data_IF_983646356615
#
_entry.id   IF_983646356615
#
_cell.length_a   1.000
_cell.length_b   1.000
_cell.length_c   1.000
_cell.angle_alpha   90.00
_cell.angle_beta   90.00
_cell.angle_gamma   90.00
#
_symmetry.space_group_name_H-M   'P 1'
#
loop_
_entity.id
_entity.type
_entity.pdbx_description
1 polymer ?
#
# COMPACT_ATOMS: atom_id res chain seq x y z
N UNK A 1 20.06 8.56 -24.16
CA UNK A 1 20.05 8.28 -22.60
C UNK A 1 18.67 8.82 -22.22
N UNK A 2 17.61 8.99 -22.76
CA UNK A 2 17.25 10.27 -22.36
C UNK A 2 15.67 9.73 -21.23
N UNK A 3 15.65 8.48 -21.17
CA UNK A 3 14.57 7.77 -20.17
C UNK A 3 15.34 7.19 -18.78
N UNK A 4 16.59 7.22 -18.87
CA UNK A 4 17.27 7.77 -17.73
C UNK A 4 17.41 8.93 -16.58
N UNK A 5 17.36 9.56 -17.78
CA UNK A 5 17.23 11.17 -17.58
C UNK A 5 15.42 11.57 -16.88
N UNK A 6 14.75 10.67 -17.83
CA UNK A 6 13.27 10.85 -17.17
C UNK A 6 12.44 10.10 -15.77
N UNK A 7 13.54 9.25 -15.86
CA UNK A 7 13.53 8.13 -13.91
C UNK A 7 14.45 9.16 -13.45
N UNK A 8 15.11 9.56 -13.38
CA UNK A 8 15.74 10.41 -12.68
C UNK A 8 15.33 12.01 -11.90
N UNK A 9 14.54 12.51 -12.93
CA UNK A 9 13.45 13.51 -12.54
C UNK A 9 12.30 13.04 -11.11
N UNK A 10 12.27 12.07 -10.95
CA UNK A 10 11.33 11.82 -9.94
C UNK A 10 12.37 11.36 -8.39
N UNK A 11 13.27 11.37 -8.64
CA UNK A 11 14.11 11.48 -7.85
C UNK A 11 14.42 12.48 -6.92
N UNK A 12 13.80 13.14 -5.49
CA UNK A 12 14.05 14.20 -5.10
C UNK A 12 15.66 14.34 -4.69
N UNK A 13 15.58 15.45 -4.53
CA UNK A 13 17.29 16.13 -4.30
C UNK A 13 17.66 15.99 -2.71
N UNK A 14 18.54 16.00 -2.08
CA UNK A 14 19.18 15.56 -0.83
C UNK A 14 18.45 16.80 0.08
N UNK A 15 17.90 16.78 0.63
CA UNK A 15 16.97 17.71 1.80
C UNK A 15 15.93 18.42 1.08
N UNK A 16 15.54 18.03 0.09
CA UNK A 16 13.88 17.97 -0.33
C UNK A 16 12.93 17.13 0.54
N UNK A 17 12.04 17.92 1.12
CA UNK A 17 10.98 17.18 1.71
C UNK A 17 10.42 16.64 0.87
N UNK A 18 10.06 15.22 0.64
CA UNK A 18 8.95 14.46 0.16
C UNK A 18 7.75 15.17 1.04
N UNK A 19 6.73 15.45 0.36
CA UNK A 19 5.31 15.52 1.57
C UNK A 19 5.37 13.71 1.15
N UNK A 20 5.82 13.56 2.38
CA UNK A 20 5.09 12.39 2.74
C UNK A 20 3.85 12.14 3.26
N UNK A 21 2.45 11.90 2.72
CA UNK A 21 1.81 11.61 3.08
C UNK A 21 1.47 11.05 4.64
N UNK A 22 2.24 10.86 5.53
CA UNK A 22 2.32 10.79 6.79
C UNK A 22 1.42 11.30 7.81
N UNK A 23 0.93 12.38 7.69
CA UNK A 23 0.15 12.98 8.34
C UNK A 23 -1.17 12.92 8.08
N UNK A 24 -1.71 11.92 6.89
CA UNK A 24 -2.98 11.56 7.01
C UNK A 24 -3.00 10.32 7.76
N UNK A 25 -2.29 9.44 7.61
CA UNK A 25 -1.95 8.06 7.99
C UNK A 25 -1.74 8.52 9.78
N UNK A 26 -1.22 9.58 10.32
CA UNK A 26 -0.86 9.07 11.57
C UNK A 26 -1.45 9.22 12.62
N UNK A 27 -1.37 8.64 14.23
CA UNK A 27 -1.85 7.89 15.34
C UNK A 27 -2.92 9.73 15.65
N UNK A 28 -2.46 10.49 15.21
CA UNK A 28 -3.17 12.08 15.90
C UNK A 28 -4.80 12.19 15.19
N UNK A 29 -4.25 12.07 13.57
CA UNK A 29 -5.03 11.89 12.25
C UNK A 29 -6.28 11.25 12.51
N UNK A 30 -5.57 10.38 12.92
CA UNK A 30 -6.66 8.50 12.74
C UNK A 30 -7.88 9.32 14.28
N UNK A 31 -6.99 9.35 15.02
CA UNK A 31 -8.16 9.32 16.52
C UNK A 31 -8.84 10.50 16.31
N UNK A 32 -8.67 11.73 15.66
CA UNK A 32 -8.99 12.93 15.17
C UNK A 32 -10.30 12.64 14.38
N UNK A 33 -10.88 11.76 12.93
CA UNK A 33 -11.49 11.17 12.81
C UNK A 33 -11.77 10.37 13.62
N UNK A 34 -11.59 9.32 14.13
CA UNK A 34 -12.75 9.01 15.14
C UNK A 34 -13.18 9.14 16.10
N UNK A 35 -12.72 10.61 16.39
CA UNK A 35 -13.93 11.31 17.50
C UNK A 35 -14.59 12.01 16.67
N UNK A 36 -14.53 12.11 15.90
CA UNK A 36 -15.81 12.88 14.24
C UNK A 36 -16.36 12.03 13.72
N UNK A 37 -16.34 10.85 13.60
CA UNK A 37 -17.12 9.88 13.22
C UNK A 37 -16.78 9.63 11.41
N UNK A 38 -15.42 10.18 11.09
CA UNK A 38 -15.00 10.43 10.18
C UNK A 38 -14.53 9.06 9.43
N UNK A 39 -13.72 8.04 9.74
CA UNK A 39 -12.60 7.23 9.94
C UNK A 39 -12.58 6.42 8.64
N UNK A 40 -13.96 6.08 8.10
CA UNK A 40 -14.16 5.36 6.39
C UNK A 40 -13.71 6.31 5.58
N UNK A 41 -13.18 7.33 5.42
CA UNK A 41 -13.15 8.41 4.14
C UNK A 41 -11.72 8.42 3.94
N UNK A 42 -11.28 7.29 3.70
CA UNK A 42 -10.30 6.83 3.35
C UNK A 42 -10.13 7.52 1.91
N UNK A 43 -9.09 8.87 1.31
CA UNK A 43 -9.06 9.40 -0.03
C UNK A 43 -8.69 8.24 -0.73
N UNK A 44 -9.39 7.88 -1.46
CA UNK A 44 -9.22 7.27 -2.39
C UNK A 44 -7.76 8.29 -3.70
N UNK A 45 -6.89 7.38 -3.76
CA UNK A 45 -6.24 8.42 -4.38
C UNK A 45 -6.41 7.76 -6.17
N UNK A 46 -7.47 7.05 -6.46
CA UNK A 46 -7.88 6.77 -7.77
C UNK A 46 -9.36 6.99 -7.53
N UNK A 47 -10.00 7.82 -8.51
CA UNK A 47 -11.17 7.32 -8.53
C UNK A 47 -11.79 6.59 -9.47
N UNK A 48 -12.66 5.81 -8.48
CA UNK A 48 -13.00 3.81 -9.46
C UNK A 48 -14.53 4.56 -9.18
N UNK A 49 -14.96 3.31 -10.42
CA UNK A 49 -16.47 3.25 -10.13
C UNK A 49 -16.84 2.16 -9.14
N UNK A 50 -16.49 1.79 -8.57
CA UNK A 50 -16.08 0.70 -7.47
C UNK A 50 -16.70 1.10 -6.12
N UNK A 51 -17.82 0.02 -5.93
CA UNK A 51 -17.78 0.06 -4.28
C UNK A 51 -17.00 0.08 -3.14
N UNK A 52 -16.72 0.66 -2.50
CA UNK A 52 -15.99 0.66 -1.12
C UNK A 52 -15.86 -0.80 -0.49
N UNK A 53 -16.59 -1.94 -0.65
CA UNK A 53 -16.51 -3.15 -0.47
C UNK A 53 -15.54 -3.73 -1.67
N UNK A 54 -15.25 -3.40 -2.93
CA UNK A 54 -14.91 -3.87 -4.32
C UNK A 54 -13.24 -3.03 -4.16
N UNK A 55 -13.53 -1.93 -3.41
CA UNK A 55 -12.19 -1.32 -3.81
C UNK A 55 -11.24 -1.66 -2.48
N UNK A 56 -11.81 -2.41 -1.30
CA UNK A 56 -10.63 -2.80 -0.29
C UNK A 56 -10.07 -4.46 -0.69
N UNK A 57 -10.35 -4.52 -1.86
CA UNK A 57 -9.40 -5.89 -3.17
C UNK A 57 -8.56 -5.03 -3.78
N UNK A 58 -7.96 -4.29 -3.10
CA UNK A 58 -7.24 -3.18 -3.77
C UNK A 58 -5.92 -4.53 -4.75
N UNK A 59 -5.40 -5.12 -3.50
CA UNK A 59 -4.46 -6.12 -3.93
C UNK A 59 -4.66 -7.08 -5.31
N UNK A 60 -6.20 -7.70 -5.12
CA UNK A 60 -6.21 -8.16 -5.98
C UNK A 60 -6.39 -8.29 -7.51
N UNK A 61 -7.00 -6.58 -7.45
CA UNK A 61 -6.78 -5.82 -8.76
C UNK A 61 -5.70 -5.29 -9.21
N UNK A 62 -5.11 -5.11 -8.61
CA UNK A 62 -3.60 -5.03 -8.87
C UNK A 62 -2.46 -5.79 -9.43
N UNK A 63 -2.80 -7.57 -8.78
CA UNK A 63 -2.25 -7.98 -8.92
C UNK A 63 -2.64 -9.01 -10.72
N UNK A 64 -3.97 -8.78 -10.51
CA UNK A 64 -4.93 -8.50 -12.26
C UNK A 64 -4.29 -7.46 -13.15
N UNK A 65 -3.54 -6.85 -12.68
CA UNK A 65 -3.53 -5.34 -13.93
C UNK A 65 -1.83 -5.96 -14.21
N UNK A 66 -1.27 -6.18 -13.16
CA UNK A 66 0.48 -6.68 -13.54
C UNK A 66 0.68 -8.06 -13.98
N UNK A 67 -0.43 -8.68 -13.80
CA UNK A 67 0.07 -10.63 -14.14
C UNK A 67 -0.74 -10.46 -15.14
N UNK A 68 -1.66 -9.81 -15.69
CA UNK A 68 -3.17 -10.41 -16.23
C UNK A 68 -3.61 -11.71 -16.25
N UNK A 69 -3.50 -12.26 -14.70
CA UNK A 69 -4.31 -13.35 -13.96
C UNK A 69 -4.92 -13.38 -13.14
N UNK A 70 -5.90 -13.62 -12.66
CA UNK A 70 -7.01 -13.41 -11.94
C UNK A 70 -6.63 -14.82 -10.89
N UNK A 71 -6.01 -14.09 -9.49
CA UNK A 71 -5.59 -15.78 -8.53
C UNK A 71 -6.57 -16.15 -7.67
N UNK A 72 -7.59 -15.27 -8.01
CA UNK A 72 -8.94 -15.97 -7.43
C UNK A 72 -9.54 -17.14 -8.46
N UNK A 73 -9.10 -17.25 -9.75
CA UNK A 73 -9.88 -18.48 -10.58
C UNK A 73 -8.65 -19.55 -10.57
N UNK A 74 -9.25 -20.58 -10.25
CA UNK A 74 -8.75 -22.15 -10.77
C UNK A 74 -7.93 -21.84 -12.86
N UNK A 75 -6.70 -22.16 -13.13
CA UNK A 75 -6.49 -21.98 -14.40
C UNK A 75 -6.70 -23.04 -14.96
N UNK A 76 -7.27 -24.75 -14.24
CA UNK A 76 -7.77 -25.64 -15.30
C UNK A 76 -9.10 -25.77 -14.68
N UNK A 77 -9.86 -25.69 -13.66
CA UNK A 77 -11.59 -25.24 -13.66
C UNK A 77 -12.43 -24.46 -13.85
N UNK A 78 -11.76 -23.14 -13.74
CA UNK A 78 -12.60 -21.86 -13.77
C UNK A 78 -13.21 -21.75 -12.52
N UNK A 79 -12.54 -22.12 -11.29
CA UNK A 79 -13.80 -22.71 -9.83
C UNK A 79 -13.08 -20.80 -9.47
N UNK A 80 -13.91 -20.47 -8.26
CA UNK A 80 -13.46 -19.40 -7.52
C UNK A 80 -12.53 -19.66 -6.34
N UNK A 81 -11.26 -19.46 -6.42
CA UNK A 81 -10.57 -20.02 -5.30
C UNK A 81 -10.44 -18.79 -4.13
N UNK A 82 -10.49 -19.30 -2.88
CA UNK A 82 -10.01 -18.36 -1.78
C UNK A 82 -8.54 -18.60 -1.31
N UNK A 83 -8.29 -17.52 -0.51
CA UNK A 83 -7.47 -17.34 0.49
C UNK A 83 -7.09 -18.16 1.99
N UNK A 84 -6.08 -19.09 2.04
CA UNK A 84 -6.02 -19.80 3.37
C UNK A 84 -5.10 -19.20 4.12
N UNK A 85 -4.00 -18.78 3.49
CA UNK A 85 -2.65 -17.90 4.39
C UNK A 85 -1.89 -17.06 3.20
N UNK A 86 -0.98 -16.42 4.18
CA UNK A 86 -0.22 -15.82 3.58
C UNK A 86 1.30 -16.57 3.99
N UNK A 87 2.29 -16.79 3.24
CA UNK A 87 3.61 -17.18 3.31
C UNK A 87 4.37 -16.37 4.02
N UNK A 88 4.44 -15.69 5.03
CA UNK A 88 5.56 -14.29 5.04
C UNK A 88 7.05 -15.13 5.72
N UNK A 89 8.17 -14.64 4.91
CA UNK A 89 9.31 -14.93 5.33
C UNK A 89 9.79 -14.75 6.85
N UNK A 90 9.99 -14.59 7.95
CA UNK A 90 10.41 -14.07 9.12
C UNK A 90 11.86 -13.31 8.97
N UNK A 91 11.89 -12.18 8.48
CA UNK A 91 12.93 -11.39 7.98
C UNK A 91 14.15 -12.36 9.72
N UNK A 92 15.16 -13.00 9.06
CA UNK A 92 16.28 -13.83 9.97
C UNK A 92 16.41 -12.66 11.06
N UNK A 93 16.99 -13.00 12.24
CA UNK A 93 17.47 -12.09 13.18
C UNK A 93 18.55 -11.50 13.15
N UNK A 94 17.95 -10.02 12.65
CA UNK A 94 19.03 -9.08 12.89
C UNK A 94 18.41 -8.65 14.07
N UNK A 95 18.78 -8.65 15.27
CA UNK A 95 19.25 -8.08 16.60
C UNK A 95 18.63 -6.56 16.90
N UNK A 96 17.89 -6.37 17.60
CA UNK A 96 17.54 -4.68 18.18
C UNK A 96 18.61 -4.13 17.94
N UNK A 97 18.30 -3.02 16.48
CA UNK A 97 19.43 -1.67 16.38
C UNK A 97 18.81 -0.78 17.62
N UNK A 98 20.05 -0.66 18.72
CA UNK A 98 19.96 0.46 19.31
C UNK A 98 19.81 1.58 19.46
N UNK A 99 18.07 2.25 19.77
CA UNK A 99 17.52 3.36 19.84
C UNK A 99 18.74 4.51 20.29
N UNK A 100 19.53 4.91 19.96
CA UNK A 100 20.29 6.05 20.35
C UNK A 100 19.45 6.99 20.15
N UNK A 101 18.39 7.51 21.53
CA UNK A 101 17.32 8.57 21.94
C UNK A 101 18.42 9.50 22.67
N UNK A 102 19.35 10.67 21.92
CA UNK A 102 20.10 11.52 22.67
C UNK A 102 18.90 12.79 22.68
N UNK A 103 19.11 13.08 24.36
CA UNK A 103 18.48 13.93 24.88
C UNK A 103 18.57 15.24 24.24
#
# INVERSE_FOLDING_TARGET
MDWLALLTTHIPNRGEQMVRYYGYYSNKSRGIRKKEGKDDAVPSLIESDLSLSAFRKNWVRLIQKIYNVDPLLCPKCHGRMRIISFIEEEEGCFGPTPRNVQF
#
